data_IF_017435125817
#
_entry.id   IF_017435125817
#
_cell.length_a   1.000
_cell.length_b   1.000
_cell.length_c   1.000
_cell.angle_alpha   90.00
_cell.angle_beta   90.00
_cell.angle_gamma   90.00
#
_symmetry.space_group_name_H-M   'P 1'
#
loop_
_entity.id
_entity.type
_entity.pdbx_description
1 polymer ?
#
# COMPACT_ATOMS: atom_id res chain seq x y z
N UNK A 1 -16.26 22.99 -7.22
CA UNK A 1 -16.93 23.24 -8.22
C UNK A 1 -18.15 22.93 -8.49
N UNK A 2 -19.55 23.33 -8.33
CA UNK A 2 -20.29 22.63 -8.93
C UNK A 2 -20.75 22.53 -9.75
N UNK A 3 -20.65 20.99 -10.10
CA UNK A 3 -20.96 20.18 -11.18
C UNK A 3 -22.13 20.30 -12.37
N UNK A 4 -22.16 20.74 -13.11
CA UNK A 4 -23.91 20.85 -14.05
C UNK A 4 -24.64 19.76 -14.15
N UNK A 5 -25.91 20.48 -14.06
CA UNK A 5 -27.07 19.26 -13.42
C UNK A 5 -26.96 18.15 -14.88
N UNK A 6 -27.02 18.89 -16.15
CA UNK A 6 -26.87 18.04 -17.68
C UNK A 6 -25.70 17.84 -17.91
N UNK A 7 -24.74 17.57 -18.38
CA UNK A 7 -23.82 17.26 -18.92
C UNK A 7 -23.99 15.74 -19.91
N UNK A 8 -23.50 16.44 -21.31
CA UNK A 8 -23.32 15.54 -22.24
C UNK A 8 -22.14 14.71 -22.81
N UNK A 9 -22.13 13.71 -23.17
CA UNK A 9 -21.15 12.94 -23.50
C UNK A 9 -20.64 14.06 -24.88
N UNK A 10 -19.88 14.19 -25.31
CA UNK A 10 -19.42 14.88 -26.55
C UNK A 10 -19.10 13.92 -27.33
N UNK A 11 -18.32 12.69 -27.09
CA UNK A 11 -18.62 11.54 -28.24
C UNK A 11 -19.81 10.52 -28.37
N UNK A 12 -20.33 9.98 -27.58
CA UNK A 12 -21.52 9.22 -27.57
C UNK A 12 -22.63 10.54 -27.84
N UNK A 13 -22.85 11.60 -27.44
CA UNK A 13 -23.97 12.26 -27.03
C UNK A 13 -25.13 11.74 -26.03
N UNK A 14 -24.80 11.01 -24.98
CA UNK A 14 -25.78 10.65 -24.11
C UNK A 14 -25.30 11.45 -23.14
N UNK A 15 -26.55 11.48 -22.00
CA UNK A 15 -26.21 12.36 -21.09
C UNK A 15 -25.46 11.49 -19.81
N UNK A 16 -24.85 12.59 -18.97
CA UNK A 16 -23.66 11.99 -18.19
C UNK A 16 -24.60 12.69 -16.51
N UNK A 17 -24.30 11.29 -15.66
CA UNK A 17 -24.53 11.97 -14.61
C UNK A 17 -23.16 12.58 -13.88
N UNK A 18 -23.29 14.07 -12.86
CA UNK A 18 -21.96 14.34 -12.97
C UNK A 18 -20.81 13.66 -12.48
N UNK A 19 -21.19 12.25 -11.76
CA UNK A 19 -20.04 11.31 -11.00
C UNK A 19 -19.01 10.79 -12.55
N UNK A 20 -19.51 10.71 -13.61
CA UNK A 20 -19.54 9.88 -14.94
C UNK A 20 -18.43 10.81 -15.96
N UNK A 21 -18.86 11.94 -15.81
CA UNK A 21 -18.58 12.66 -16.59
C UNK A 21 -16.57 13.49 -16.33
N UNK A 22 -16.27 13.19 -17.08
CA UNK A 22 -14.95 13.97 -17.04
C UNK A 22 -14.90 15.28 -17.86
N UNK A 23 -14.18 16.29 -16.92
CA UNK A 23 -13.92 17.97 -18.45
C UNK A 23 -12.77 17.54 -18.89
N UNK A 24 -12.61 17.95 -20.27
CA UNK A 24 -11.35 18.00 -20.98
C UNK A 24 -10.09 18.61 -20.47
N UNK A 25 -10.67 19.63 -19.53
CA UNK A 25 -9.14 20.18 -18.93
C UNK A 25 -8.92 19.29 -18.05
N UNK A 26 -8.77 18.12 -17.26
CA UNK A 26 -8.03 17.27 -16.28
C UNK A 26 -8.27 15.87 -17.28
N UNK A 27 -7.89 15.92 -18.45
CA UNK A 27 -7.05 14.91 -19.26
C UNK A 27 -6.15 15.62 -19.71
N UNK A 28 -5.20 14.36 -19.64
CA UNK A 28 -3.98 14.21 -20.41
C UNK A 28 -3.88 15.12 -21.70
N UNK A 29 -3.09 15.96 -22.37
CA UNK A 29 -2.97 16.90 -23.90
C UNK A 29 -2.61 15.40 -24.78
N UNK A 30 -1.76 14.47 -24.32
CA UNK A 30 -1.36 13.21 -25.60
C UNK A 30 -2.53 12.72 -25.93
N UNK A 31 -3.84 12.56 -24.55
CA UNK A 31 -4.79 11.85 -24.75
C UNK A 31 -5.70 12.62 -25.41
N UNK A 32 -6.08 14.12 -25.24
CA UNK A 32 -6.41 15.14 -26.03
C UNK A 32 -6.50 14.87 -27.43
N UNK A 33 -4.92 15.17 -27.78
CA UNK A 33 -5.10 14.51 -29.47
C UNK A 33 -4.99 12.96 -30.18
N UNK A 34 -5.16 12.42 -29.55
CA UNK A 34 -5.98 10.83 -29.62
C UNK A 34 -7.24 11.01 -30.02
N UNK A 35 -7.80 11.98 -29.17
CA UNK A 35 -9.39 12.02 -28.93
C UNK A 35 -9.39 13.26 -30.09
N UNK A 36 -8.85 14.17 -30.36
CA UNK A 36 -8.83 14.88 -31.79
C UNK A 36 -9.03 14.04 -32.74
N UNK A 37 -8.19 13.75 -33.28
CA UNK A 37 -8.44 12.69 -34.65
C UNK A 37 -9.59 12.18 -34.96
N UNK A 38 -10.18 11.65 -33.74
CA UNK A 38 -11.72 10.98 -34.27
C UNK A 38 -12.59 12.23 -34.22
N UNK A 39 -12.70 13.22 -32.93
CA UNK A 39 -13.71 14.10 -32.74
C UNK A 39 -12.51 15.71 -32.84
N UNK A 40 -12.82 16.12 -33.98
CA UNK A 40 -11.66 17.34 -34.46
C UNK A 40 -12.50 18.70 -33.12
N UNK A 41 -13.47 18.18 -33.29
CA UNK A 41 -14.41 19.38 -32.39
C UNK A 41 -14.38 19.68 -30.76
N UNK A 42 -13.51 18.00 -30.05
CA UNK A 42 -13.51 17.97 -28.72
C UNK A 42 -12.15 18.80 -28.02
N UNK A 43 -12.87 19.71 -27.25
CA UNK A 43 -12.07 21.13 -26.40
C UNK A 43 -11.95 20.74 -25.06
N UNK A 44 -11.50 21.61 -24.43
CA UNK A 44 -10.97 21.63 -23.06
C UNK A 44 -12.67 21.31 -21.97
N UNK A 45 -13.55 22.47 -22.45
CA UNK A 45 -14.83 22.22 -22.10
C UNK A 45 -15.61 21.12 -22.34
N UNK A 46 -15.30 20.44 -23.01
CA UNK A 46 -16.17 19.44 -23.61
C UNK A 46 -16.39 17.92 -22.35
N UNK A 47 -17.27 17.49 -22.18
CA UNK A 47 -17.35 16.47 -21.62
C UNK A 47 -17.21 15.01 -22.23
N UNK A 48 -16.64 14.24 -21.42
CA UNK A 48 -16.25 12.31 -22.01
C UNK A 48 -16.83 11.72 -20.91
N UNK A 49 -17.63 10.77 -21.43
CA UNK A 49 -17.92 9.67 -20.20
C UNK A 49 -16.24 8.31 -19.65
N UNK A 50 -16.35 8.12 -18.24
CA UNK A 50 -15.37 7.36 -18.02
C UNK A 50 -15.11 6.59 -19.10
N UNK A 51 -15.93 5.46 -19.08
CA UNK A 51 -15.75 4.77 -20.52
C UNK A 51 -15.06 5.12 -21.48
N UNK A 52 -15.88 5.98 -22.58
CA UNK A 52 -14.65 5.89 -23.19
C UNK A 52 -13.41 6.82 -22.94
N UNK A 53 -13.20 7.55 -22.38
CA UNK A 53 -11.94 8.11 -22.03
C UNK A 53 -11.06 6.74 -21.68
N UNK A 54 -11.77 5.62 -20.88
CA UNK A 54 -10.92 5.12 -20.66
C UNK A 54 -10.64 3.93 -22.09
N UNK A 55 -11.00 4.02 -22.96
CA UNK A 55 -10.89 3.32 -24.68
C UNK A 55 -9.67 4.18 -25.15
N UNK A 56 -10.04 5.66 -24.75
CA UNK A 56 -8.63 6.32 -25.67
C UNK A 56 -7.01 6.13 -24.87
N UNK A 57 -7.42 5.63 -23.31
CA UNK A 57 -6.44 5.71 -22.48
C UNK A 57 -5.70 4.20 -22.74
N UNK A 58 -6.33 3.06 -23.03
CA UNK A 58 -5.86 1.54 -23.28
C UNK A 58 -4.92 2.15 -24.63
N UNK A 59 -6.11 3.13 -25.68
CA UNK A 59 -4.83 3.16 -26.91
C UNK A 59 -3.89 3.82 -26.94
N UNK A 60 -3.74 4.60 -25.91
CA UNK A 60 -2.37 5.42 -25.71
C UNK A 60 -1.34 5.23 -25.13
N UNK A 61 -1.86 4.28 -24.20
CA UNK A 61 -0.83 3.14 -23.70
C UNK A 61 -0.01 1.93 -24.61
N UNK A 62 -0.99 1.24 -25.41
CA UNK A 62 -0.28 0.40 -26.68
C UNK A 62 0.41 1.11 -27.15
N UNK A 63 0.07 2.34 -27.71
CA UNK A 63 1.14 3.57 -28.38
C UNK A 63 2.15 3.73 -27.43
N UNK A 64 2.57 3.48 -26.75
CA UNK A 64 3.96 3.74 -26.04
C UNK A 64 4.65 2.77 -26.04
N UNK A 65 3.95 1.43 -25.92
CA UNK A 65 4.50 -0.01 -25.61
C UNK A 65 5.16 -0.17 -27.26
N UNK A 66 4.49 0.34 -28.14
CA UNK A 66 5.02 -0.59 -29.61
C UNK A 66 6.16 0.66 -29.93
N UNK A 67 6.35 2.08 -29.08
CA UNK A 67 7.77 3.11 -29.73
C UNK A 67 8.44 2.55 -28.84
N UNK A 68 8.36 1.90 -27.73
CA UNK A 68 9.95 1.45 -26.86
C UNK A 68 10.12 -0.42 -27.65
N UNK A 69 9.12 -0.87 -27.83
CA UNK A 69 9.67 -2.62 -27.95
C UNK A 69 9.81 -2.74 -30.07
N UNK A 70 9.86 -1.95 -30.85
CA UNK A 70 9.59 -2.18 -32.02
C UNK A 70 8.04 -3.40 -32.13
N UNK A 71 8.16 -3.89 -33.02
CA UNK A 71 6.92 -4.89 -33.28
C UNK A 71 7.05 -5.94 -32.15
N UNK A 72 6.07 -5.95 -31.85
CA UNK A 72 5.30 -6.22 -30.09
C UNK A 72 5.34 -7.94 -30.09
N UNK A 73 6.04 -8.11 -29.25
CA UNK A 73 6.44 -9.84 -29.02
C UNK A 73 4.95 -10.38 -28.20
N UNK A 74 4.81 -11.71 -28.52
CA UNK A 74 4.04 -12.28 -27.99
C UNK A 74 3.35 -12.31 -26.62
N UNK A 75 4.50 -12.41 -25.75
CA UNK A 75 4.51 -11.97 -24.00
C UNK A 75 3.85 -10.68 -24.32
N UNK A 76 4.66 -9.47 -24.59
CA UNK A 76 3.63 -8.64 -24.30
C UNK A 76 2.69 -8.00 -24.95
N UNK A 77 2.08 -8.85 -25.27
CA UNK A 77 0.60 -8.63 -26.09
C UNK A 77 -0.75 -9.22 -24.75
N UNK A 78 0.17 -10.31 -24.31
CA UNK A 78 -0.24 -11.11 -22.94
C UNK A 78 -0.61 -10.60 -21.75
N UNK A 79 0.36 -9.10 -21.52
CA UNK A 79 0.51 -8.38 -20.59
C UNK A 79 -0.52 -7.10 -21.03
N UNK A 80 -0.42 -6.61 -22.49
CA UNK A 80 -1.59 -5.69 -22.89
C UNK A 80 -3.23 -6.31 -22.72
N UNK A 81 -3.81 -7.32 -22.87
CA UNK A 81 -4.87 -8.04 -22.72
C UNK A 81 -4.81 -8.16 -21.12
N UNK A 82 -3.87 -8.68 -20.52
CA UNK A 82 -4.33 -8.72 -18.96
C UNK A 82 -4.53 -7.19 -18.18
N UNK A 83 -4.07 -6.04 -18.46
CA UNK A 83 -4.31 -4.71 -18.04
C UNK A 83 -5.45 -4.28 -18.73
N UNK A 84 -5.79 -4.74 -20.26
CA UNK A 84 -6.85 -4.75 -20.51
C UNK A 84 -8.32 -4.41 -19.77
N UNK A 85 -8.03 -6.41 -19.45
CA UNK A 85 -9.03 -7.20 -18.99
C UNK A 85 -9.35 -6.38 -17.13
N UNK A 86 -8.10 -6.11 -16.43
CA UNK A 86 -7.94 -5.68 -15.37
C UNK A 86 -8.85 -3.95 -15.57
N UNK A 87 -10.19 -3.76 -15.56
CA UNK A 87 -10.91 -3.05 -15.58
C UNK A 87 -10.40 -1.49 -14.81
N UNK A 88 -10.19 -0.28 -15.03
CA UNK A 88 -10.17 0.41 -14.81
C UNK A 88 -8.78 1.19 -13.54
N UNK A 89 -7.55 1.81 -14.59
CA UNK A 89 -6.42 2.65 -14.15
C UNK A 89 -7.11 4.22 -13.73
N UNK A 90 -8.36 4.32 -13.13
CA UNK A 90 -8.84 5.92 -12.50
C UNK A 90 -8.86 6.42 -11.51
N UNK A 91 -9.78 5.45 -10.48
CA UNK A 91 -9.67 6.05 -9.20
C UNK A 91 -9.19 4.97 -8.24
N UNK A 92 -7.99 5.37 -7.21
CA UNK A 92 -7.18 4.61 -6.51
C UNK A 92 -6.70 3.04 -6.82
N UNK A 93 -6.08 2.95 -7.61
CA UNK A 93 -5.37 1.40 -7.40
C UNK A 93 -4.42 1.87 -7.16
N UNK A 94 -4.01 2.15 -5.97
CA UNK A 94 -3.32 1.69 -4.84
C UNK A 94 -2.63 0.02 -5.65
N UNK A 95 -1.57 0.12 -6.29
CA UNK A 95 -1.03 -0.92 -6.58
C UNK A 95 -0.89 -2.24 -4.96
N UNK A 96 -1.91 -2.76 -4.77
CA UNK A 96 -1.26 -4.18 -4.10
C UNK A 96 -1.03 -5.10 -5.05
N UNK A 97 0.03 -4.91 -5.48
CA UNK A 97 1.31 -6.36 -5.56
C UNK A 97 1.43 -6.10 -4.27
N UNK A 98 0.39 -7.36 -4.13
CA UNK A 98 0.72 -8.50 -3.16
C UNK A 98 2.18 -8.87 -2.85
N UNK A 99 3.20 -7.62 -2.25
CA UNK A 99 4.29 -8.50 -1.74
C UNK A 99 4.16 -9.02 -1.00
N UNK A 100 4.36 -10.21 -1.49
CA UNK A 100 4.84 -11.42 -0.46
C UNK A 100 4.87 -10.87 0.55
N UNK A 101 4.78 -11.00 1.74
CA UNK A 101 5.29 -10.05 2.83
C UNK A 101 5.96 -10.56 3.58
N UNK A 102 7.56 -10.14 3.04
CA UNK A 102 8.66 -10.63 3.16
C UNK A 102 8.93 -11.12 4.96
N UNK A 103 9.38 -12.73 4.83
CA UNK A 103 9.19 -13.43 5.94
C UNK A 103 9.82 -12.65 7.26
N UNK A 104 9.94 -11.22 7.36
CA UNK A 104 10.74 -10.46 8.49
C UNK A 104 9.01 -9.43 8.50
N UNK A 105 8.78 -9.56 7.72
CA UNK A 105 7.47 -8.52 7.78
C UNK A 105 6.27 -9.19 8.56
N UNK A 106 6.02 -10.43 7.67
CA UNK A 106 5.36 -11.80 8.98
C UNK A 106 5.56 -11.85 10.21
N UNK A 107 7.10 -12.34 10.41
CA UNK A 107 7.31 -11.97 11.73
C UNK A 107 6.97 -10.98 13.03
N UNK A 108 7.51 -9.61 12.26
CA UNK A 108 7.56 -8.25 12.85
C UNK A 108 6.26 -8.14 13.29
N UNK A 109 4.57 -8.57 12.76
CA UNK A 109 3.32 -8.17 12.54
C UNK A 109 2.67 -8.88 13.72
N UNK A 110 3.22 -10.43 14.13
CA UNK A 110 3.23 -11.58 15.00
C UNK A 110 3.49 -11.22 16.06
N UNK A 111 4.89 -10.49 16.12
CA UNK A 111 5.57 -9.81 17.50
C UNK A 111 5.22 -8.57 17.86
N UNK A 112 4.49 -7.81 17.18
CA UNK A 112 3.95 -6.81 17.72
C UNK A 112 2.81 -6.85 18.21
N UNK A 113 1.78 -7.79 17.48
CA UNK A 113 0.21 -8.24 18.15
C UNK A 113 0.63 -8.96 19.32
N UNK A 114 1.53 -9.67 19.61
CA UNK A 114 1.54 -10.45 20.61
C UNK A 114 2.67 -9.54 21.94
N UNK A 115 3.64 -8.36 21.57
CA UNK A 115 4.04 -7.72 22.60
C UNK A 115 3.14 -6.21 22.80
N UNK A 116 2.61 -5.82 22.44
CA UNK A 116 1.08 -5.23 22.23
C UNK A 116 0.06 -5.79 23.04
N UNK A 117 0.11 -6.93 23.67
CA UNK A 117 -0.52 -7.35 24.80
C UNK A 117 -0.43 -7.08 26.20
N UNK A 118 -1.85 -6.63 26.58
CA UNK A 118 -2.04 -6.56 28.36
C UNK A 118 -0.92 -7.54 29.29
N UNK A 119 -1.48 -9.05 28.65
CA UNK A 119 -1.16 -10.22 29.25
C UNK A 119 -0.13 -10.89 28.79
N UNK A 120 0.58 -10.44 27.80
CA UNK A 120 2.19 -10.09 27.87
C UNK A 120 3.42 -9.51 29.07
N UNK A 121 2.44 -8.63 29.16
CA UNK A 121 3.34 -7.55 30.30
C UNK A 121 3.18 -8.45 31.76
N UNK A 122 1.92 -8.73 32.17
CA UNK A 122 1.52 -9.66 33.42
C UNK A 122 2.60 -10.90 33.26
N UNK A 123 2.92 -11.51 32.02
CA UNK A 123 3.67 -12.79 32.12
C UNK A 123 5.02 -12.41 32.60
N UNK A 124 5.55 -11.35 31.48
CA UNK A 124 7.04 -11.17 31.92
C UNK A 124 7.20 -10.63 33.28
N UNK A 125 5.91 -9.97 33.68
CA UNK A 125 6.39 -9.71 35.37
C UNK A 125 6.51 -10.85 36.10
N UNK A 126 5.57 -12.06 35.88
CA UNK A 126 5.61 -13.12 36.79
C UNK A 126 6.82 -13.81 36.41
N UNK A 127 7.70 -14.00 35.13
CA UNK A 127 8.48 -14.52 35.43
C UNK A 127 9.80 -14.16 36.02
N UNK A 128 9.82 -12.65 35.98
CA UNK A 128 11.02 -11.90 36.39
C UNK A 128 10.68 -12.14 38.35
N UNK A 129 9.44 -12.00 38.64
CA UNK A 129 9.45 -12.26 39.80
C UNK A 129 9.24 -13.68 40.21
N UNK A 130 9.23 -14.62 38.95
CA UNK A 130 9.93 -16.30 39.56
C UNK A 130 11.03 -16.05 39.96
N UNK A 131 11.76 -15.80 39.09
CA UNK A 131 13.28 -15.74 38.79
C UNK A 131 14.11 -14.96 39.88
N UNK A 132 13.77 -14.09 40.40
CA UNK A 132 13.82 -13.71 41.58
C UNK A 132 13.17 -14.19 43.14
N UNK A 133 12.57 -14.75 43.08
CA UNK A 133 11.94 -15.61 44.18
C UNK A 133 12.92 -16.74 44.34
N UNK A 134 13.28 -17.40 43.48
CA UNK A 134 14.06 -18.69 43.29
C UNK A 134 15.77 -18.37 43.52
N UNK A 135 16.32 -17.33 43.05
CA UNK A 135 17.15 -16.88 43.49
C UNK A 135 17.58 -16.45 44.95
N UNK A 136 16.70 -16.01 45.48
CA UNK A 136 16.45 -15.09 47.23
C UNK A 136 16.07 -16.63 47.62
N UNK A 137 15.62 -17.43 47.40
CA UNK A 137 15.21 -19.21 47.68
C UNK A 137 16.61 -19.82 48.07
N UNK A 138 16.97 -19.71 46.73
CA UNK A 138 18.15 -20.35 46.93
C UNK A 138 19.83 -20.08 47.19
N UNK A 139 19.36 -18.48 47.97
CA UNK A 139 20.43 -18.12 48.58
C UNK A 139 21.14 -18.64 49.84
N UNK A 140 20.48 -19.75 50.10
CA UNK A 140 20.15 -20.30 51.57
C UNK A 140 21.32 -21.98 51.32
N UNK A 141 21.59 -22.10 50.17
CA UNK A 141 22.17 -23.60 49.75
C UNK A 141 23.52 -23.12 48.64
N UNK A 142 23.02 -22.50 47.18
CA UNK A 142 23.91 -21.50 46.74
C UNK A 142 23.20 -20.55 45.33
N UNK A 143 23.78 -19.63 45.64
CA UNK A 143 22.60 -18.62 44.76
C UNK A 143 22.91 -18.75 42.76
N UNK A 144 22.36 -19.17 42.09
CA UNK A 144 22.69 -19.03 40.46
C UNK A 144 22.95 -17.46 40.42
N UNK A 145 22.14 -16.56 40.63
CA UNK A 145 22.43 -15.21 40.32
C UNK A 145 22.30 -14.15 41.53
N UNK A 146 23.47 -13.98 42.33
CA UNK A 146 22.81 -13.29 43.66
C UNK A 146 22.96 -11.45 43.77
N UNK A 147 21.59 -11.36 43.97
CA UNK A 147 22.00 -9.94 44.04
C UNK A 147 23.66 -9.04 44.53
N UNK A 148 23.42 -8.38 42.80
CA UNK A 148 22.55 -7.16 42.38
C UNK A 148 22.05 -7.66 41.09
N UNK A 149 21.64 -9.30 40.86
CA UNK A 149 21.28 -10.02 39.62
C UNK A 149 21.66 -9.62 38.53
N UNK A 150 22.99 -9.94 37.84
CA UNK A 150 23.74 -9.17 37.02
C UNK A 150 23.79 -9.98 35.62
N UNK A 151 22.68 -11.39 35.82
CA UNK A 151 22.75 -12.15 34.43
C UNK A 151 21.20 -11.38 34.07
N UNK A 152 20.27 -11.70 35.17
CA UNK A 152 18.98 -10.99 34.55
C UNK A 152 19.15 -9.59 33.94
N UNK A 153 20.14 -8.54 34.33
CA UNK A 153 19.86 -7.21 33.85
C UNK A 153 20.98 -7.21 32.98
N UNK A 154 21.68 -8.23 32.38
CA UNK A 154 22.30 -8.73 31.07
C UNK A 154 21.07 -8.87 30.19
N UNK A 155 20.51 -10.09 30.50
CA UNK A 155 19.22 -10.27 29.71
C UNK A 155 18.40 -9.59 28.78
N UNK A 156 17.92 -8.37 30.00
CA UNK A 156 17.01 -6.95 30.49
C UNK A 156 17.94 -6.71 29.42
N UNK A 157 19.22 -5.80 29.51
CA UNK A 157 19.47 -5.09 28.71
C UNK A 157 19.68 -5.11 27.40
N UNK A 158 20.14 -6.54 26.86
CA UNK A 158 20.50 -7.20 25.18
C UNK A 158 18.57 -6.87 24.97
N UNK A 159 17.50 -7.52 25.55
CA UNK A 159 15.84 -7.36 25.35
C UNK A 159 15.93 -6.00 24.84
N UNK A 160 16.29 -5.12 25.69
CA UNK A 160 15.75 -3.49 25.45
C UNK A 160 16.53 -2.88 24.11
N UNK A 161 18.02 -3.38 24.12
CA UNK A 161 18.38 -2.88 23.10
C UNK A 161 18.16 -3.35 21.40
N UNK A 162 17.05 -4.44 21.56
CA UNK A 162 16.68 -5.34 20.42
C UNK A 162 15.16 -4.95 19.94
N UNK A 163 15.08 -4.20 21.02
CA UNK A 163 13.50 -3.57 21.18
C UNK A 163 13.43 -2.29 20.36
N UNK A 164 14.44 -1.50 20.33
CA UNK A 164 14.65 -0.32 19.93
C UNK A 164 14.44 0.01 18.26
N UNK A 165 15.45 -1.46 17.60
CA UNK A 165 15.24 -1.50 16.11
C UNK A 165 14.40 -2.06 15.36
N UNK A 166 13.67 -2.56 16.68
CA UNK A 166 12.17 -3.37 16.24
C UNK A 166 11.32 -2.75 15.77
N UNK A 167 11.08 -1.48 16.60
CA UNK A 167 9.84 -0.64 17.44
C UNK A 167 10.11 0.58 15.81
N UNK A 168 11.36 0.94 15.13
CA UNK A 168 11.53 2.13 14.33
C UNK A 168 11.48 1.36 13.01
N UNK A 169 11.39 0.20 13.41
CA UNK A 169 11.66 -0.98 11.76
C UNK A 169 9.96 -1.46 11.45
N UNK A 170 9.26 -1.39 12.47
CA UNK A 170 7.48 -1.69 12.58
C UNK A 170 6.60 0.06 12.31
N UNK A 171 7.46 0.73 12.85
CA UNK A 171 6.64 2.29 12.67
C UNK A 171 7.00 2.67 11.13
N UNK A 172 8.51 1.88 10.14
CA UNK A 172 8.99 2.48 8.87
C UNK A 172 7.93 1.67 7.92
N UNK A 173 7.06 0.43 8.44
CA UNK A 173 6.04 -0.05 7.94
C UNK A 173 4.48 0.59 8.16
N UNK A 174 4.57 0.78 8.89
CA UNK A 174 2.99 1.53 9.28
C UNK A 174 3.26 3.01 8.64
N UNK A 175 3.58 3.90 8.31
CA UNK A 175 3.74 5.39 8.04
C UNK A 175 3.43 4.83 6.67
N UNK A 176 3.54 4.18 5.16
CA UNK A 176 3.16 3.91 4.27
C UNK A 176 1.85 3.73 4.43
N UNK A 177 1.01 2.84 5.34
CA UNK A 177 -0.54 2.79 5.68
C UNK A 177 -1.14 4.01 6.30
N UNK A 178 -0.70 5.07 6.77
CA UNK A 178 -1.13 6.62 7.51
C UNK A 178 -1.73 7.31 5.76
N UNK A 179 -0.78 7.35 4.77
CA UNK A 179 -0.87 8.19 3.80
C UNK A 179 -1.77 8.00 3.00
N UNK A 180 -3.10 6.96 3.34
CA UNK A 180 -4.07 6.34 2.52
C UNK A 180 -5.26 6.18 3.00
N UNK A 181 -5.86 7.75 4.53
CA UNK A 181 -6.72 8.03 4.90
C UNK A 181 -7.11 9.36 5.01
#
# INVERSE_FOLDING_TARGET
MKKPSNIICHITKKPLTPEEGYRGDFIRKEIIKLIKIDHPDFNQDSYISVEELNNYRKIYLSSLIKKESGELNTLEKEVIDAISKNKFLSENIEIYIEKELSFGQKLADIIAKFAGSWLFIIFFFLIIMLWVGINVLALTINPFDPYPFILLNLILSCLAAIQAPIIIMSQNIGGERQKKR
#
